data_IF_280954163418
#
_entry.id   IF_280954163418
#
_cell.length_a   1.000
_cell.length_b   1.000
_cell.length_c   1.000
_cell.angle_alpha   90.00
_cell.angle_beta   90.00
_cell.angle_gamma   90.00
#
_symmetry.space_group_name_H-M   'P 1'
#
loop_
_entity.id
_entity.type
_entity.pdbx_description
1 polymer ?
#
# COMPACT_ATOMS: atom_id res chain seq x y z
N UNK A 1 6.50 4.58 -15.43
CA UNK A 1 6.00 4.88 -13.42
C UNK A 1 6.99 4.86 -12.50
N UNK A 2 7.71 3.23 -12.33
CA UNK A 2 8.49 3.29 -11.29
C UNK A 2 9.79 3.05 -11.95
N UNK A 3 11.30 3.55 -11.83
CA UNK A 3 12.35 3.02 -12.33
C UNK A 3 13.40 2.83 -11.15
N UNK A 4 14.27 1.79 -11.29
CA UNK A 4 14.81 1.73 -9.78
C UNK A 4 15.74 0.81 -11.05
N UNK A 5 16.80 1.99 -10.45
CA UNK A 5 18.27 1.56 -11.23
C UNK A 5 19.43 1.21 -9.89
N UNK A 6 20.31 0.14 -10.08
CA UNK A 6 20.96 -0.74 -9.16
C UNK A 6 20.98 -0.32 -7.56
N UNK A 7 19.62 -0.40 -7.28
CA UNK A 7 19.10 -0.37 -6.12
C UNK A 7 20.19 -1.73 -5.02
N UNK A 8 20.58 -0.87 -4.26
CA UNK A 8 20.75 -1.76 -2.69
C UNK A 8 20.31 -1.19 -1.91
N UNK A 9 19.95 -2.21 -1.04
CA UNK A 9 19.45 -2.24 0.67
C UNK A 9 19.88 -3.49 1.88
N UNK A 10 20.29 -2.39 2.66
CA UNK A 10 20.41 -3.10 3.43
C UNK A 10 19.84 -3.14 5.16
N UNK A 11 20.38 -3.43 6.21
CA UNK A 11 19.42 -3.29 7.47
C UNK A 11 20.22 -3.84 8.56
N UNK A 12 20.79 -3.42 9.87
CA UNK A 12 21.76 -3.97 10.63
C UNK A 12 23.08 -4.72 9.97
N UNK A 13 23.55 -3.38 8.80
CA UNK A 13 24.84 -3.88 8.22
C UNK A 13 24.72 -4.92 7.70
N UNK A 14 23.72 -5.70 7.23
CA UNK A 14 23.28 -6.62 6.47
C UNK A 14 22.77 -6.25 4.79
N UNK A 15 23.52 -6.53 4.18
CA UNK A 15 22.83 -6.57 2.56
C UNK A 15 21.83 -7.40 1.87
N UNK A 16 20.90 -7.16 1.66
CA UNK A 16 19.86 -7.65 1.14
C UNK A 16 19.19 -7.28 -0.17
N UNK A 17 19.42 -6.15 -0.68
CA UNK A 17 19.52 -5.52 -2.43
C UNK A 17 20.57 -5.37 -2.61
N UNK A 18 21.10 -6.45 -3.99
CA UNK A 18 22.62 -6.25 -4.19
C UNK A 18 22.57 -5.49 -5.64
N UNK A 19 22.02 -4.72 -5.96
CA UNK A 19 22.05 -3.65 -7.15
C UNK A 19 20.82 -4.18 -8.00
N UNK A 20 19.66 -4.08 -7.73
CA UNK A 20 18.30 -4.64 -8.34
C UNK A 20 18.23 -3.27 -9.33
N UNK A 21 17.52 -4.12 -10.69
CA UNK A 21 17.28 -2.89 -11.70
C UNK A 21 15.93 -3.48 -12.37
N UNK A 22 14.68 -2.43 -12.49
CA UNK A 22 13.11 -2.77 -12.47
C UNK A 22 12.26 -1.67 -12.76
N UNK A 23 11.71 -1.47 -14.33
CA UNK A 23 11.34 -0.46 -14.61
C UNK A 23 9.51 -1.48 -15.03
N UNK A 24 8.93 -0.47 -14.64
CA UNK A 24 7.37 -0.02 -14.38
C UNK A 24 6.83 0.83 -14.54
N UNK A 25 6.01 0.39 -16.18
CA UNK A 25 5.33 1.48 -16.83
C UNK A 25 3.79 1.67 -16.58
N UNK A 26 2.86 1.92 -16.80
CA UNK A 26 1.84 2.41 -16.35
C UNK A 26 1.02 1.66 -17.36
N UNK A 27 0.06 0.44 -16.42
CA UNK A 27 -0.68 -0.67 -16.63
C UNK A 27 -0.25 -1.90 -16.72
N UNK A 28 1.32 -2.04 -16.38
CA UNK A 28 2.15 -3.60 -16.32
C UNK A 28 1.67 -4.21 -15.07
N UNK A 29 1.64 -5.31 -14.87
CA UNK A 29 2.27 -5.57 -13.93
C UNK A 29 3.40 -7.01 -14.18
N UNK A 30 3.92 -7.13 -12.99
CA UNK A 30 5.14 -7.21 -12.51
C UNK A 30 5.13 -8.47 -11.58
N UNK A 31 5.61 -10.07 -11.52
CA UNK A 31 5.22 -10.59 -10.44
C UNK A 31 7.07 -10.93 -9.98
N UNK A 32 7.09 -10.58 -9.15
CA UNK A 32 8.75 -10.84 -8.03
C UNK A 32 8.53 -12.44 -7.70
N UNK A 33 9.27 -12.63 -8.39
CA UNK A 33 9.40 -13.99 -7.94
C UNK A 33 11.28 -14.63 -7.36
N UNK A 34 10.82 -15.60 -6.40
CA UNK A 34 12.35 -15.76 -5.93
C UNK A 34 11.81 -16.34 -4.55
N UNK A 35 13.08 -17.49 -3.94
CA UNK A 35 13.21 -17.88 -3.06
C UNK A 35 12.76 -17.08 -1.51
N UNK A 36 12.62 -18.17 -0.13
CA UNK A 36 12.05 -17.10 0.62
C UNK A 36 13.94 -16.46 1.26
N UNK A 37 13.56 -15.28 1.77
CA UNK A 37 14.91 -14.66 1.79
C UNK A 37 15.58 -13.53 1.02
N UNK A 38 14.88 -13.87 -0.34
CA UNK A 38 15.49 -13.59 -1.57
C UNK A 38 15.51 -11.67 -1.45
N UNK A 39 14.99 -10.96 -0.70
CA UNK A 39 14.48 -9.81 -1.06
C UNK A 39 13.03 -9.36 -1.01
N UNK A 40 12.30 -9.90 -1.56
CA UNK A 40 11.26 -9.67 -1.76
C UNK A 40 10.48 -8.66 -1.28
N UNK A 41 9.78 -8.80 0.07
CA UNK A 41 8.91 -8.09 1.10
C UNK A 41 10.58 -6.82 1.62
N UNK A 42 11.20 -7.11 1.85
CA UNK A 42 12.19 -5.90 1.35
C UNK A 42 12.23 -4.78 0.79
N UNK A 43 11.92 -5.33 -1.07
CA UNK A 43 11.78 -4.58 -2.26
C UNK A 43 10.36 -3.78 -1.98
N UNK A 44 9.25 -4.48 -1.29
CA UNK A 44 7.81 -4.02 -0.74
C UNK A 44 8.42 -2.58 0.31
N UNK A 45 9.01 -3.46 1.44
CA UNK A 45 9.27 -2.03 2.75
C UNK A 45 10.41 -1.29 1.93
N UNK A 46 10.95 -0.81 1.14
CA UNK A 46 11.94 0.08 0.63
C UNK A 46 11.13 1.04 0.21
N UNK A 47 10.11 0.75 -1.03
CA UNK A 47 9.03 1.73 -1.85
C UNK A 47 7.77 2.10 -1.11
N UNK A 48 7.47 1.26 0.08
CA UNK A 48 6.65 1.82 0.64
C UNK A 48 7.37 2.92 1.63
N UNK A 49 8.48 3.07 1.56
CA UNK A 49 9.05 3.71 2.83
C UNK A 49 9.20 3.30 3.91
N UNK A 50 8.99 2.14 4.77
CA UNK A 50 9.59 1.64 6.06
C UNK A 50 10.97 1.57 6.42
N UNK A 51 11.12 2.69 7.38
CA UNK A 51 12.48 3.15 8.38
C UNK A 51 12.89 2.15 8.50
N UNK A 52 14.28 2.65 8.60
CA UNK A 52 15.64 1.26 8.91
C UNK A 52 16.18 0.54 8.29
N UNK A 53 15.62 1.11 6.70
CA UNK A 53 17.02 0.29 5.28
C UNK A 53 17.59 1.42 5.24
N UNK A 54 18.83 1.34 5.35
CA UNK A 54 20.04 2.26 4.23
C UNK A 54 19.95 1.87 3.04
N UNK A 55 19.74 3.40 1.86
CA UNK A 55 19.28 2.66 0.77
C UNK A 55 20.51 3.00 -0.47
N UNK A 56 20.63 2.66 -1.65
CA UNK A 56 21.63 3.20 -2.31
C UNK A 56 20.74 2.82 -3.72
N UNK A 57 21.71 3.63 -4.86
CA UNK A 57 21.36 3.47 -5.97
C UNK A 57 20.13 4.57 -6.39
N UNK A 58 19.56 4.36 -7.44
CA UNK A 58 18.27 5.34 -7.94
C UNK A 58 16.97 4.58 -7.76
N UNK A 59 15.87 5.12 -7.19
CA UNK A 59 14.90 5.18 -6.89
C UNK A 59 13.81 6.26 -7.25
N UNK A 60 12.89 6.44 -8.39
CA UNK A 60 11.95 7.26 -9.26
C UNK A 60 10.92 6.51 -9.24
N UNK A 61 9.99 7.27 -8.88
CA UNK A 61 8.28 7.03 -8.99
C UNK A 61 7.95 8.63 -9.47
N UNK A 62 7.43 8.43 -10.73
CA UNK A 62 6.94 9.47 -11.54
C UNK A 62 7.67 10.82 -11.52
N UNK A 63 9.29 10.13 -11.35
CA UNK A 63 9.99 11.42 -12.08
C UNK A 63 10.55 11.90 -10.15
N UNK A 64 10.10 11.33 -9.38
CA UNK A 64 10.62 11.92 -7.95
C UNK A 64 11.21 11.06 -7.19
N UNK A 65 12.22 11.41 -6.91
CA UNK A 65 13.32 10.46 -6.17
C UNK A 65 12.89 10.13 -5.03
N UNK A 66 12.12 8.83 -4.63
CA UNK A 66 11.80 8.23 -3.44
C UNK A 66 12.21 8.26 -2.60
N UNK A 67 13.24 8.28 -2.24
CA UNK A 67 14.06 7.83 -1.08
C UNK A 67 14.16 9.26 -0.42
N UNK A 68 13.46 10.83 -0.84
CA UNK A 68 13.82 11.86 -0.42
C UNK A 68 12.16 11.94 0.15
N UNK A 69 11.31 11.36 -0.31
CA UNK A 69 9.77 11.49 0.08
C UNK A 69 9.55 10.43 1.56
N UNK A 70 9.00 10.89 2.56
CA UNK A 70 8.10 10.55 3.91
C UNK A 70 7.12 9.33 3.14
N UNK A 71 7.00 8.43 4.26
CA UNK A 71 6.14 7.29 4.21
C UNK A 71 4.68 7.79 3.60
N UNK A 72 3.85 8.79 4.24
CA UNK A 72 3.10 8.95 4.01
C UNK A 72 2.92 10.21 3.23
N UNK A 73 3.81 10.99 2.26
CA UNK A 73 3.60 11.52 1.11
C UNK A 73 3.56 10.19 -0.26
N UNK A 74 4.44 9.28 0.26
CA UNK A 74 4.81 8.32 -0.97
C UNK A 74 2.75 7.55 -1.04
N UNK A 75 2.17 7.35 0.48
CA UNK A 75 0.84 7.03 0.39
C UNK A 75 -0.05 8.05 -0.20
N UNK A 76 0.44 9.43 0.21
CA UNK A 76 -0.41 10.54 -0.86
C UNK A 76 -0.45 10.39 -2.40
N UNK A 77 1.00 10.07 -2.61
CA UNK A 77 1.17 9.88 -4.59
C UNK A 77 0.80 8.62 -5.15
N UNK A 78 -0.13 7.56 -3.91
CA UNK A 78 -0.40 6.71 -4.32
C UNK A 78 0.27 5.40 -4.58
N UNK A 79 1.04 5.49 -3.45
CA UNK A 79 1.81 3.93 -3.58
C UNK A 79 0.79 3.18 -2.47
N UNK A 80 0.31 2.23 -2.53
CA UNK A 80 -0.05 1.44 -1.48
C UNK A 80 0.64 0.17 -1.26
N UNK A 81 0.61 -0.55 -0.03
CA UNK A 81 1.33 -1.72 0.57
C UNK A 81 0.06 -2.21 0.79
N UNK A 82 -0.39 -3.67 0.28
CA UNK A 82 -0.61 -4.86 1.24
C UNK A 82 0.11 -5.56 1.84
N UNK A 83 -0.34 -5.81 2.80
CA UNK A 83 0.62 -6.51 3.77
C UNK A 83 0.65 -8.16 3.41
N UNK A 84 1.43 -9.10 3.87
CA UNK A 84 1.30 -10.24 4.07
C UNK A 84 0.44 -10.61 5.22
N UNK A 85 0.57 -9.59 6.62
CA UNK A 85 -0.37 -9.53 7.79
C UNK A 85 -0.95 -8.75 7.68
N UNK A 86 -2.05 -7.85 7.18
CA UNK A 86 -2.58 -6.90 7.74
C UNK A 86 -2.85 -6.49 9.24
N UNK A 87 -2.11 -5.67 9.28
CA UNK A 87 -1.98 -4.88 11.19
C UNK A 87 -3.41 -4.82 11.51
N UNK A 88 -3.62 -5.06 12.85
CA UNK A 88 -4.79 -4.44 13.45
C UNK A 88 -4.19 -3.30 14.11
N UNK A 89 -5.07 -1.97 14.42
CA UNK A 89 -5.20 -0.82 15.22
C UNK A 89 -6.22 -0.86 15.79
N UNK A 90 -6.11 -0.66 16.81
CA UNK A 90 -6.84 -0.79 17.80
C UNK A 90 -7.57 0.30 18.15
N UNK A 91 -9.39 0.57 18.30
CA UNK A 91 -9.47 2.22 18.29
C UNK A 91 -9.89 3.00 17.19
N UNK A 92 -9.27 2.45 15.90
CA UNK A 92 -9.62 2.89 14.53
C UNK A 92 -10.48 2.52 14.15
N UNK A 93 -11.77 2.74 13.95
CA UNK A 93 -13.28 2.50 13.29
C UNK A 93 -12.29 2.43 11.63
N UNK A 94 -12.39 0.76 10.65
CA UNK A 94 -12.46 1.20 9.42
C UNK A 94 -12.69 2.31 8.70
N UNK A 95 -14.66 2.28 8.78
CA UNK A 95 -14.76 3.55 8.11
C UNK A 95 -14.24 4.87 7.94
N UNK A 96 -13.97 5.43 9.84
CA UNK A 96 -13.51 6.44 9.86
C UNK A 96 -11.49 6.28 9.04
N UNK A 97 -11.43 5.33 9.27
CA UNK A 97 -9.52 5.45 8.74
C UNK A 97 -10.14 5.26 7.37
N UNK A 98 -10.47 4.44 6.56
CA UNK A 98 -10.74 4.86 5.16
C UNK A 98 -11.34 6.36 4.71
N UNK A 99 -11.93 7.16 5.12
CA UNK A 99 -12.46 7.95 4.83
C UNK A 99 -11.54 9.35 5.11
N UNK A 100 -10.73 9.02 6.28
CA UNK A 100 -9.57 10.20 6.69
C UNK A 100 -8.10 9.97 5.78
N UNK A 101 -8.14 8.18 5.09
CA UNK A 101 -6.64 7.70 4.38
C UNK A 101 -7.21 8.68 2.77
N UNK A 102 -8.77 8.20 2.73
CA UNK A 102 -9.12 8.87 1.16
C UNK A 102 -9.30 10.44 0.97
N UNK A 103 -9.52 11.02 1.95
CA UNK A 103 -9.79 12.30 1.71
C UNK A 103 -8.09 13.59 1.85
N UNK A 104 -7.50 12.61 2.74
CA UNK A 104 -5.73 12.79 2.78
C UNK A 104 -4.82 13.02 1.25
N UNK A 105 -5.47 11.76 0.65
CA UNK A 105 -5.01 11.90 -0.76
C UNK A 105 -5.40 12.52 -1.91
N UNK A 106 -7.29 13.01 -1.31
CA UNK A 106 -7.68 13.81 -2.59
C UNK A 106 -7.06 15.21 -2.13
N UNK A 107 -6.80 15.68 -0.86
CA UNK A 107 -6.45 17.10 -0.70
C UNK A 107 -4.98 17.09 -1.12
N UNK A 108 -4.07 16.12 -0.85
CA UNK A 108 -2.73 16.05 -1.44
C UNK A 108 -3.02 16.31 -3.43
N UNK A 109 -4.03 16.25 -3.85
CA UNK A 109 -4.16 16.48 -5.50
C UNK A 109 -5.00 17.46 -5.41
N UNK A 110 -5.43 18.61 -4.73
CA UNK A 110 -6.48 19.91 -4.54
C UNK A 110 -7.62 19.20 -4.82
N UNK A 111 -8.00 17.92 -4.71
CA UNK A 111 -9.29 18.05 -4.88
C UNK A 111 -10.21 18.22 -3.55
N UNK A 112 -11.21 18.08 -3.60
CA UNK A 112 -12.35 18.77 -2.66
C UNK A 112 -12.41 17.47 -1.38
N UNK A 113 -12.81 17.38 -0.56
CA UNK A 113 -12.72 16.43 0.28
C UNK A 113 -14.39 15.54 0.34
N UNK A 114 -14.11 14.46 0.24
CA UNK A 114 -16.05 14.10 0.70
C UNK A 114 -16.20 14.06 1.51
N UNK A 115 -17.62 14.76 1.91
CA UNK A 115 -18.64 14.87 3.01
C UNK A 115 -19.08 13.25 3.41
N UNK A 116 -19.87 13.11 4.71
CA UNK A 116 -19.92 11.51 4.58
C UNK A 116 -20.74 11.00 4.36
N UNK A 117 -21.89 11.73 3.69
CA UNK A 117 -23.00 10.81 2.40
C UNK A 117 -22.15 10.77 1.27
N UNK A 118 -21.09 11.35 0.99
CA UNK A 118 -20.69 10.92 -0.31
C UNK A 118 -19.75 9.97 -0.75
N UNK A 119 -19.38 9.70 0.76
CA UNK A 119 -18.14 8.83 1.41
C UNK A 119 -18.72 7.37 1.05
N UNK A 120 -19.77 7.39 2.15
CA UNK A 120 -21.04 6.24 2.59
C UNK A 120 -21.39 5.48 1.60
N UNK A 121 -21.41 6.43 0.12
CA UNK A 121 -22.11 5.57 -0.66
C UNK A 121 -20.93 5.44 -1.42
N UNK A 122 -20.15 5.88 -1.62
CA UNK A 122 -18.75 5.27 -2.54
C UNK A 122 -18.21 3.38 -2.00
N UNK A 123 -18.67 3.98 -0.52
CA UNK A 123 -17.87 2.85 0.29
C UNK A 123 -19.12 1.69 -0.27
N UNK A 124 -20.09 1.82 -0.21
CA UNK A 124 -21.40 0.90 0.04
C UNK A 124 -21.28 0.15 -1.22
N UNK A 125 -20.76 1.04 -2.60
CA UNK A 125 -20.36 0.33 -4.04
C UNK A 125 -19.80 -0.86 -3.75
N UNK A 126 -18.54 -0.26 -3.63
CA UNK A 126 -17.14 -0.86 -3.57
C UNK A 126 -17.54 -1.83 -2.52
N UNK A 127 -18.28 -2.19 -1.52
CA UNK A 127 -18.42 -3.30 -0.65
C UNK A 127 -19.42 -4.11 -1.80
N UNK A 128 -20.04 -3.50 -1.86
CA UNK A 128 -21.33 -4.54 -2.86
C UNK A 128 -20.96 -5.22 -4.47
N UNK A 129 -19.74 -4.38 -5.00
CA UNK A 129 -18.96 -4.83 -5.96
C UNK A 129 -18.11 -5.77 -5.61
N UNK A 130 -17.38 -6.32 -4.97
CA UNK A 130 -16.70 -6.81 -3.78
C UNK A 130 -17.19 -8.41 -3.64
N UNK A 131 -18.50 -8.08 -3.14
CA UNK A 131 -19.01 -9.48 -2.21
C UNK A 131 -18.89 -9.08 -0.48
N UNK A 132 -18.63 -7.76 -0.03
CA UNK A 132 -18.22 -7.98 1.48
C UNK A 132 -19.61 -7.34 1.72
N UNK A 133 -19.27 -7.77 3.39
CA UNK A 133 -20.51 -7.72 4.02
C UNK A 133 -19.99 -6.09 4.47
N UNK A 134 -21.18 -5.08 4.52
CA UNK A 134 -20.83 -3.52 5.05
C UNK A 134 -20.66 -3.55 6.06
N UNK A 135 -21.06 -4.47 7.80
CA UNK A 135 -20.58 -4.73 8.66
C UNK A 135 -19.33 -4.48 9.32
N UNK A 136 -18.23 -4.84 8.54
CA UNK A 136 -16.85 -4.82 8.30
C UNK A 136 -16.31 -3.47 8.59
N UNK A 137 -16.84 -2.35 8.22
CA UNK A 137 -16.85 -0.88 7.92
C UNK A 137 -17.22 -0.27 9.55
N UNK A 138 -17.90 -0.94 10.59
CA UNK A 138 -18.08 -0.81 11.74
C UNK A 138 -17.34 -1.21 12.55
N UNK A 139 -16.41 -1.73 12.19
CA UNK A 139 -15.68 -2.81 13.19
C UNK A 139 -14.22 -1.62 13.02
N UNK A 140 -13.60 -2.21 14.19
CA UNK A 140 -12.07 -1.49 14.58
C UNK A 140 -11.07 -2.37 13.46
N UNK A 141 -10.41 -1.52 12.41
CA UNK A 141 -9.55 -1.66 11.89
C UNK A 141 -8.78 -3.19 11.73
N UNK A 142 -8.89 -4.54 11.33
CA UNK A 142 -8.64 -5.41 11.05
C UNK A 142 -8.88 -6.52 13.10
N UNK A 143 -9.29 -5.22 13.52
CA UNK A 143 -9.12 -5.96 14.76
C UNK A 143 -10.17 -7.49 15.42
N UNK A 144 -10.38 -8.41 15.48
CA UNK A 144 -10.37 -9.79 14.98
C UNK A 144 -11.52 -10.19 13.81
N UNK A 145 -10.43 -9.99 13.08
CA UNK A 145 -10.76 -10.05 11.49
C UNK A 145 -10.04 -11.65 11.62
N UNK A 146 -11.07 -12.45 10.39
CA UNK A 146 -10.77 -13.40 10.34
C UNK A 146 -9.11 -13.44 9.34
N UNK A 147 -8.22 -14.32 9.00
CA UNK A 147 -7.70 -14.16 7.33
C UNK A 147 -8.44 -14.04 6.32
N UNK A 148 -9.33 -14.07 5.82
CA UNK A 148 -10.13 -14.01 4.81
C UNK A 148 -10.76 -12.69 4.80
N UNK A 149 -11.53 -11.98 5.69
CA UNK A 149 -11.52 -10.76 5.85
C UNK A 149 -10.31 -9.76 5.88
N UNK A 150 -9.19 -10.04 6.98
CA UNK A 150 -8.09 -8.93 6.66
C UNK A 150 -7.92 -8.83 5.36
N UNK A 151 -7.97 -10.09 4.47
CA UNK A 151 -7.75 -9.82 2.58
C UNK A 151 -8.61 -9.11 2.11
N UNK A 152 -9.81 -9.74 2.28
CA UNK A 152 -10.98 -8.69 1.75
C UNK A 152 -11.18 -7.01 2.18
N UNK A 153 -10.88 -6.74 3.09
CA UNK A 153 -10.90 -5.69 3.67
C UNK A 153 -9.69 -4.60 2.95
N UNK A 154 -8.21 -5.72 3.43
CA UNK A 154 -6.98 -4.56 1.99
C UNK A 154 -7.59 -4.32 0.60
N UNK A 155 -8.20 -5.25 -0.02
CA UNK A 155 -8.70 -4.93 -1.56
C UNK A 155 -9.43 -4.25 -1.58
N UNK A 156 -10.86 -3.91 -0.16
CA UNK A 156 -11.57 -3.38 -0.17
C UNK A 156 -11.25 -1.60 0.15
N UNK A 157 -10.00 -1.56 1.01
CA UNK A 157 -8.75 -0.51 0.76
C UNK A 157 -8.32 -0.05 -0.29
N UNK A 158 -7.88 -0.89 -1.13
CA UNK A 158 -7.13 -0.72 -2.39
C UNK A 158 -8.16 -0.62 -3.56
N UNK A 159 -9.29 -0.88 -3.60
CA UNK A 159 -10.72 -0.24 -4.26
C UNK A 159 -11.02 1.66 -4.07
N UNK A 160 -10.49 1.85 -2.63
CA UNK A 160 -11.58 3.29 -2.10
C UNK A 160 -10.24 3.89 -2.73
N UNK A 161 -8.75 3.71 -2.07
CA UNK A 161 -8.06 4.58 -2.61
C UNK A 161 -7.48 4.96 -3.89
N UNK A 162 -7.70 4.16 -4.76
CA UNK A 162 -7.26 3.80 -6.15
C UNK A 162 -5.91 4.25 -6.29
N UNK A 163 -4.99 3.50 -5.79
CA UNK A 163 -3.48 3.94 -6.00
C UNK A 163 -2.68 3.70 -7.55
N UNK A 164 -1.67 4.55 -7.98
CA UNK A 164 -1.21 4.58 -8.92
C UNK A 164 -0.36 2.88 -9.20
N UNK A 165 0.17 2.91 -7.75
CA UNK A 165 0.94 1.65 -7.77
C UNK A 165 0.39 0.88 -6.49
N UNK A 166 0.62 -0.45 -6.44
CA UNK A 166 -0.16 -1.67 -5.88
C UNK A 166 1.35 -2.51 -5.98
N UNK A 167 1.56 -2.55 -4.12
CA UNK A 167 2.44 -3.55 -3.96
C UNK A 167 1.72 -5.03 -2.95
N UNK A 168 1.74 -5.91 -3.53
CA UNK A 168 0.95 -6.69 -2.47
C UNK A 168 2.53 -8.10 -2.61
N UNK A 169 2.32 -8.14 -1.36
CA UNK A 169 3.51 -9.06 -0.72
C UNK A 169 2.29 -10.20 -0.20
N UNK A 170 2.53 -11.14 -1.08
CA UNK A 170 2.27 -12.80 -0.97
C UNK A 170 0.69 -12.84 0.10
N UNK A 171 -0.33 -11.77 -0.46
CA UNK A 171 -1.57 -11.45 -0.52
C UNK A 171 -2.67 -13.35 -0.90
N UNK A 172 -2.00 -13.94 -1.33
CA UNK A 172 -2.89 -15.32 -1.60
C UNK A 172 -2.50 -16.30 -0.77
N UNK A 173 -1.25 -16.56 -0.05
CA UNK A 173 -0.68 -17.33 1.12
C UNK A 173 -1.84 -17.23 2.42
N UNK A 174 -2.42 -18.38 2.05
CA UNK A 174 -3.34 -18.77 3.57
C UNK A 174 -4.69 -19.12 3.13
#
# INVERSE_FOLDING_TARGET
MLEIKNLQASINNKSILKGLNLVIKPGELHAIMGPNGSGKSTLANVLSGKIGYEISGELNFRGEDLKKIPVEKRAQKGIFLAFQYPLEIPGVNTNIFLKTSLNSIRKSKGEKELDTLAFLKLVKEKCSELGIDEKILSRQLNVGFSGGEKKKNEILQMKILDPNLSILDETDSG
#
